data_IF_916583302782
#
_entry.id   IF_916583302782
#
_cell.length_a   1.000
_cell.length_b   1.000
_cell.length_c   1.000
_cell.angle_alpha   90.00
_cell.angle_beta   90.00
_cell.angle_gamma   90.00
#
_symmetry.space_group_name_H-M   'P 1'
#
loop_
_entity.id
_entity.type
_entity.pdbx_description
1 polymer ?
#
# COMPACT_ATOMS: atom_id res chain seq x y z
N UNK A 1 12.62 -10.82 -26.36
CA UNK A 1 13.51 -10.21 -25.35
C UNK A 1 13.10 -11.02 -23.69
N UNK A 2 14.17 -10.81 -22.93
CA UNK A 2 13.80 -11.29 -21.70
C UNK A 2 12.69 -10.61 -20.86
N UNK A 3 11.92 -11.08 -20.27
CA UNK A 3 11.27 -10.87 -19.57
C UNK A 3 11.65 -9.87 -18.15
N UNK A 4 11.94 -8.79 -17.83
CA UNK A 4 12.99 -7.72 -17.28
C UNK A 4 12.03 -8.30 -15.70
N UNK A 5 11.11 -8.41 -15.75
CA UNK A 5 10.08 -8.66 -14.84
C UNK A 5 10.51 -9.64 -13.94
N UNK A 6 11.64 -10.61 -14.03
CA UNK A 6 12.36 -11.90 -13.96
C UNK A 6 13.67 -11.39 -13.92
N UNK A 7 14.52 -10.34 -13.52
CA UNK A 7 15.94 -10.02 -13.44
C UNK A 7 15.86 -10.56 -12.02
N UNK A 8 15.24 -10.38 -10.85
CA UNK A 8 15.24 -10.69 -9.43
C UNK A 8 15.10 -12.35 -9.23
N UNK A 9 14.72 -13.13 -9.89
CA UNK A 9 14.28 -14.31 -9.64
C UNK A 9 14.75 -14.99 -10.52
N UNK A 10 15.42 -15.11 -11.94
CA UNK A 10 16.12 -15.77 -12.75
C UNK A 10 17.68 -16.14 -11.75
N UNK A 11 17.95 -15.81 -11.24
CA UNK A 11 19.39 -16.17 -10.63
C UNK A 11 19.11 -16.82 -9.26
N UNK A 12 18.31 -16.50 -8.99
CA UNK A 12 18.10 -17.38 -7.51
C UNK A 12 16.38 -18.53 -7.53
N UNK A 13 16.50 -18.82 -8.46
CA UNK A 13 15.38 -19.63 -8.70
C UNK A 13 15.63 -21.49 -8.55
N UNK A 14 14.75 -21.88 -7.40
CA UNK A 14 15.55 -22.85 -6.90
C UNK A 14 14.64 -24.31 -7.40
N UNK A 15 13.64 -24.37 -8.04
CA UNK A 15 12.67 -25.11 -8.93
C UNK A 15 13.44 -24.87 -10.60
N UNK A 16 12.93 -25.88 -11.28
CA UNK A 16 13.16 -25.93 -12.71
C UNK A 16 11.99 -25.02 -13.54
N UNK A 17 10.81 -24.82 -12.45
CA UNK A 17 9.74 -24.28 -13.03
C UNK A 17 9.68 -22.72 -11.94
N UNK A 18 9.66 -21.75 -12.47
CA UNK A 18 9.12 -20.52 -12.16
C UNK A 18 7.28 -20.39 -11.80
N UNK A 19 7.49 -20.01 -10.44
CA UNK A 19 6.15 -19.93 -10.03
C UNK A 19 5.91 -18.54 -9.25
N UNK A 20 5.28 -17.49 -9.98
CA UNK A 20 5.15 -15.85 -9.92
C UNK A 20 3.49 -16.12 -9.86
N UNK A 21 2.50 -16.55 -10.58
CA UNK A 21 1.25 -16.51 -10.42
C UNK A 21 0.84 -16.71 -9.17
N UNK A 22 -0.30 -15.99 -8.55
CA UNK A 22 -1.01 -16.85 -7.74
C UNK A 22 -1.88 -17.90 -7.74
N UNK A 23 -1.99 -18.87 -6.25
CA UNK A 23 -2.66 -19.39 -6.70
C UNK A 23 -4.08 -19.72 -6.34
N UNK A 24 -4.87 -20.37 -7.03
CA UNK A 24 -6.65 -20.62 -7.13
C UNK A 24 -6.54 -20.16 -5.82
N UNK A 25 -6.31 -20.59 -4.56
CA UNK A 25 -6.36 -20.39 -3.18
C UNK A 25 -6.36 -18.82 -2.37
N UNK A 26 -5.53 -18.30 -3.21
CA UNK A 26 -5.09 -17.30 -2.74
C UNK A 26 -5.45 -16.28 -4.16
N UNK A 27 -6.36 -16.36 -4.92
CA UNK A 27 -6.33 -15.51 -6.06
C UNK A 27 -7.67 -14.59 -5.84
N UNK A 28 -7.17 -13.28 -6.12
CA UNK A 28 -8.51 -12.36 -5.50
C UNK A 28 -9.69 -12.43 -6.17
N UNK A 29 -9.63 -13.23 -7.29
CA UNK A 29 -11.46 -13.37 -7.78
C UNK A 29 -11.88 -14.87 -7.45
N UNK A 30 -11.05 -14.89 -6.64
CA UNK A 30 -11.76 -16.52 -6.08
C UNK A 30 -12.83 -15.65 -5.00
N UNK A 31 -14.03 -16.37 -5.55
CA UNK A 31 -15.89 -16.09 -4.87
C UNK A 31 -15.11 -15.88 -2.87
N UNK A 32 -14.56 -16.90 -2.85
CA UNK A 32 -14.65 -17.85 -1.62
C UNK A 32 -13.78 -16.38 -0.51
N UNK A 33 -13.37 -15.49 -1.34
CA UNK A 33 -12.22 -14.50 -0.68
C UNK A 33 -12.56 -13.18 -0.89
N UNK A 34 -13.49 -12.87 -1.21
CA UNK A 34 -14.55 -11.53 -1.63
C UNK A 34 -14.51 -10.92 -0.74
N UNK A 35 -13.68 -9.30 -1.14
CA UNK A 35 -14.18 -7.89 0.24
C UNK A 35 -15.02 -7.56 -0.24
N UNK A 36 -16.22 -8.23 -0.58
CA UNK A 36 -17.49 -7.59 -0.81
C UNK A 36 -17.72 -6.88 0.28
N UNK A 37 -18.10 -5.62 0.41
CA UNK A 37 -18.56 -4.82 2.02
C UNK A 37 -17.66 -4.44 2.90
N UNK A 38 -16.43 -4.47 2.59
CA UNK A 38 -15.27 -4.07 2.76
C UNK A 38 -14.25 -2.94 2.78
N UNK A 39 -14.26 -1.83 3.35
CA UNK A 39 -13.20 -0.91 3.59
C UNK A 39 -11.96 -0.72 3.96
N UNK A 40 -11.14 -0.61 2.80
CA UNK A 40 -9.75 -1.07 3.19
C UNK A 40 -8.84 0.57 3.07
N UNK A 41 -8.57 0.53 4.92
CA UNK A 41 -7.08 1.65 4.12
C UNK A 41 -5.88 1.16 4.04
N UNK A 42 -5.08 1.54 3.25
CA UNK A 42 -3.48 1.07 2.79
C UNK A 42 -2.36 2.41 2.77
N UNK A 43 -1.60 2.87 3.62
CA UNK A 43 -0.80 3.59 3.97
C UNK A 43 0.74 3.54 2.97
N UNK A 44 1.14 4.19 2.31
CA UNK A 44 1.96 4.05 1.69
C UNK A 44 1.97 3.50 0.20
N UNK A 45 0.25 3.37 -0.29
CA UNK A 45 -0.25 2.91 -1.29
C UNK A 45 0.09 3.23 -2.65
N UNK A 46 0.96 4.57 -2.52
CA UNK A 46 0.96 4.79 -4.23
C UNK A 46 1.88 4.23 -4.84
N UNK A 47 2.91 3.45 -4.36
CA UNK A 47 4.03 2.78 -5.48
C UNK A 47 4.20 1.01 -4.75
N UNK A 48 4.83 -0.01 -5.27
CA UNK A 48 5.07 -1.12 -4.98
C UNK A 48 4.14 -1.97 -4.29
N UNK A 49 4.66 -1.79 -3.43
CA UNK A 49 3.78 -3.47 -2.70
C UNK A 49 2.24 -2.78 -1.99
N UNK A 50 2.09 -1.38 -1.75
CA UNK A 50 1.44 -0.65 -1.29
C UNK A 50 -0.24 -0.48 -2.79
N UNK A 51 0.68 -0.39 -3.69
CA UNK A 51 0.03 0.31 -5.13
C UNK A 51 -0.52 -1.17 -5.10
N UNK A 52 0.54 -2.44 -5.41
CA UNK A 52 -0.28 -3.91 -5.70
C UNK A 52 -1.21 -4.57 -4.63
N UNK A 53 -1.13 -4.11 -3.24
CA UNK A 53 -2.47 -4.16 -2.63
C UNK A 53 -3.89 -3.96 -2.82
N UNK A 54 -3.41 -2.26 -3.40
CA UNK A 54 -4.48 -1.77 -3.83
C UNK A 54 -5.44 -2.82 -4.77
N UNK A 55 -4.60 -2.97 -5.78
CA UNK A 55 -5.16 -3.76 -6.98
C UNK A 55 -5.44 -4.86 -6.41
N UNK A 56 -5.09 -6.01 -5.69
CA UNK A 56 -5.63 -7.08 -5.08
C UNK A 56 -6.61 -6.54 -4.54
N UNK A 57 -7.03 -6.07 -3.59
CA UNK A 57 -8.24 -5.59 -2.97
C UNK A 57 -9.27 -4.75 -3.65
N UNK A 58 -9.20 -4.51 -4.78
CA UNK A 58 -10.13 -3.74 -5.81
C UNK A 58 -10.54 -5.04 -6.89
N UNK A 59 -9.45 -5.83 -7.24
CA UNK A 59 -9.93 -7.13 -7.85
C UNK A 59 -10.70 -8.29 -6.89
N UNK A 60 -10.32 -8.24 -5.07
CA UNK A 60 -11.10 -8.98 -4.44
C UNK A 60 -12.48 -8.20 -4.43
N UNK A 61 -13.05 -7.06 -4.89
CA UNK A 61 -14.32 -6.68 -5.02
C UNK A 61 -14.40 -5.49 -3.44
N UNK A 62 -13.81 -5.37 -3.09
CA UNK A 62 -13.69 -4.19 -1.90
C UNK A 62 -14.72 -3.14 -2.32
N UNK A 63 -15.31 -2.64 -1.30
CA UNK A 63 -16.59 -1.38 -1.43
C UNK A 63 -15.68 -0.39 -1.09
N UNK A 64 -14.23 -0.67 -0.65
CA UNK A 64 -13.80 0.65 -0.69
C UNK A 64 -12.39 0.62 -0.30
N UNK A 65 -11.46 1.21 -0.76
CA UNK A 65 -10.01 1.48 -1.01
C UNK A 65 -9.54 2.32 -0.72
N UNK A 66 -8.85 3.45 0.26
CA UNK A 66 -8.56 4.37 0.38
C UNK A 66 -7.25 3.97 0.15
N UNK A 67 -5.99 4.42 -0.40
CA UNK A 67 -5.02 4.65 -0.58
C UNK A 67 -4.52 5.95 -0.02
N UNK A 68 -3.63 6.15 0.46
CA UNK A 68 -2.86 7.10 1.39
C UNK A 68 -1.20 7.14 1.21
N UNK A 69 -0.37 8.05 1.25
CA UNK A 69 0.46 8.17 0.97
C UNK A 69 0.88 10.04 0.51
N UNK A 70 2.47 10.17 0.66
CA UNK A 70 3.15 11.48 1.01
C UNK A 70 3.09 12.24 -0.52
N UNK A 71 3.09 11.37 -1.68
CA UNK A 71 3.33 11.78 -3.66
C UNK A 71 2.20 11.61 -3.74
N UNK A 72 1.20 12.78 -3.97
CA UNK A 72 0.36 12.77 -4.75
C UNK A 72 -0.19 12.43 -6.26
N UNK A 73 1.21 12.44 -6.62
CA UNK A 73 1.13 12.26 -8.25
C UNK A 73 1.07 10.61 -8.21
N UNK A 74 2.07 9.83 -7.45
CA UNK A 74 1.57 8.29 -7.22
C UNK A 74 0.61 7.83 -6.94
N UNK A 75 -0.36 8.18 -5.83
CA UNK A 75 -1.41 7.82 -5.76
C UNK A 75 -2.40 8.09 -6.82
N UNK A 76 -2.26 8.99 -7.46
CA UNK A 76 -2.97 9.22 -8.56
C UNK A 76 -2.99 8.43 -10.03
N UNK A 77 -1.38 7.66 -9.55
CA UNK A 77 -1.33 6.37 -10.92
C UNK A 77 -1.83 5.43 -10.27
N UNK A 78 -1.91 4.88 -9.09
CA UNK A 78 -2.39 4.20 -8.57
C UNK A 78 -3.83 3.87 -8.65
N UNK A 79 -4.65 4.99 -8.55
CA UNK A 79 -5.90 5.27 -8.72
C UNK A 79 -6.57 6.56 -9.08
N UNK A 80 -7.22 6.77 -10.12
CA UNK A 80 -7.72 7.45 -11.01
C UNK A 80 -8.56 8.49 -10.63
N UNK A 81 -8.62 8.51 -9.08
CA UNK A 81 -9.73 9.44 -8.66
C UNK A 81 -9.19 9.99 -7.45
N UNK A 82 -9.88 11.63 -7.28
CA UNK A 82 -9.61 12.68 -6.32
C UNK A 82 -8.89 11.77 -4.87
N UNK A 83 -7.94 13.41 -5.36
CA UNK A 83 -6.95 13.55 -4.62
C UNK A 83 -7.10 14.31 -3.14
N UNK A 84 -6.61 14.46 -2.01
CA UNK A 84 -7.12 15.01 -0.62
C UNK A 84 -5.45 15.24 0.31
N UNK A 85 -5.51 16.19 0.96
CA UNK A 85 -4.25 15.80 2.08
C UNK A 85 -4.56 15.61 3.18
N UNK A 86 -4.17 14.99 3.81
CA UNK A 86 -4.96 14.63 5.17
C UNK A 86 -3.85 13.75 6.33
N UNK A 87 -3.81 14.64 7.45
CA UNK A 87 -2.98 13.17 8.77
C UNK A 87 -3.74 11.74 8.66
N UNK A 88 -3.70 11.54 9.50
CA UNK A 88 -4.28 9.88 9.70
C UNK A 88 -5.37 10.37 10.66
N UNK A 89 -5.19 11.11 11.88
CA UNK A 89 -6.70 11.58 12.18
C UNK A 89 -8.10 12.14 10.99
N UNK A 90 -7.88 12.75 9.97
CA UNK A 90 -8.38 13.22 8.59
C UNK A 90 -8.50 11.58 8.30
N UNK A 91 -7.15 10.50 8.14
CA UNK A 91 -7.68 10.12 6.76
C UNK A 91 -9.09 9.23 7.47
N UNK A 92 -8.66 9.15 8.82
CA UNK A 92 -9.90 8.29 9.04
C UNK A 92 -11.29 8.86 9.14
N UNK A 93 -11.48 10.22 9.13
CA UNK A 93 -12.75 10.70 9.63
C UNK A 93 -12.76 11.16 7.93
N UNK A 94 -11.85 11.24 7.37
CA UNK A 94 -13.04 11.77 5.87
C UNK A 94 -12.94 9.56 4.74
N UNK A 95 -12.38 8.87 5.81
CA UNK A 95 -13.23 7.46 5.41
C UNK A 95 -14.46 7.35 5.73
N UNK A 96 -14.97 7.64 7.45
CA UNK A 96 -16.14 7.13 8.24
C UNK A 96 -16.91 8.14 7.43
N UNK A 97 -16.18 9.66 6.78
CA UNK A 97 -17.17 10.80 6.14
C UNK A 97 -17.89 10.33 4.60
N UNK A 98 -17.16 9.17 4.22
CA UNK A 98 -17.50 9.10 2.81
C UNK A 98 -18.01 7.56 2.84
N UNK A 99 -17.44 6.70 3.59
CA UNK A 99 -18.51 5.30 3.67
C UNK A 99 -19.22 5.01 4.56
N UNK A 100 -19.80 6.35 5.68
CA UNK A 100 -20.33 6.20 7.23
C UNK A 100 -20.13 5.42 8.10
N UNK A 101 -19.12 4.47 8.00
CA UNK A 101 -18.50 3.65 9.09
C UNK A 101 -16.75 3.86 9.67
N UNK A 102 -16.71 3.06 10.06
CA UNK A 102 -14.90 2.87 10.31
C UNK A 102 -14.02 1.66 9.19
N UNK A 103 -13.11 1.67 8.64
CA UNK A 103 -12.75 0.55 8.25
C UNK A 103 -12.57 -0.46 8.34
N UNK A 104 -12.75 -1.55 7.75
CA UNK A 104 -12.78 -2.93 8.56
C UNK A 104 -11.07 -3.13 8.51
N UNK A 105 -10.71 -2.73 7.29
CA UNK A 105 -9.04 -3.47 7.39
C UNK A 105 -8.03 -1.92 7.11
N UNK A 106 -7.18 -2.27 8.01
CA UNK A 106 -5.91 -1.08 7.70
C UNK A 106 -4.42 -1.67 7.55
N UNK A 107 -3.94 -1.65 6.68
CA UNK A 107 -2.54 -1.90 6.08
C UNK A 107 -1.73 -0.87 6.34
N UNK A 108 -1.21 -0.60 7.40
CA UNK A 108 0.11 0.14 7.96
C UNK A 108 1.44 -0.23 7.30
N UNK A 109 1.43 0.25 6.27
CA UNK A 109 2.44 -0.48 4.84
C UNK A 109 3.52 1.00 4.69
N UNK A 110 3.06 2.09 5.27
CA UNK A 110 4.10 3.64 4.96
C UNK A 110 5.44 2.92 6.12
N UNK A 111 6.63 2.74 5.17
CA UNK A 111 8.20 2.89 5.80
C UNK A 111 8.72 4.04 5.20
N UNK A 112 10.08 4.85 6.02
CA UNK A 112 11.12 5.58 5.40
C UNK A 112 12.54 4.49 6.15
N UNK A 113 13.19 5.36 5.01
CA UNK A 113 14.65 4.88 5.76
C UNK A 113 15.13 5.85 5.52
N UNK A 114 15.71 6.53 6.49
CA UNK A 114 16.19 7.97 6.73
C UNK A 114 17.67 8.17 6.40
N UNK A 115 18.38 7.21 6.43
CA UNK A 115 20.20 6.86 5.82
C UNK A 115 20.01 5.28 5.80
N UNK A 116 20.80 4.96 4.85
CA UNK A 116 21.59 3.99 4.36
C UNK A 116 23.37 3.52 5.14
N UNK A 117 23.45 3.52 6.25
CA UNK A 117 24.46 2.93 6.85
C UNK A 117 24.67 2.00 7.74
N UNK A 118 25.75 1.27 8.05
CA UNK A 118 25.75 0.24 9.29
C UNK A 118 25.32 0.54 10.16
N UNK A 119 24.30 -0.68 10.67
CA UNK A 119 24.28 -0.13 12.45
C UNK A 119 24.83 0.68 13.57
N UNK A 120 26.49 0.45 13.50
CA UNK A 120 27.16 0.89 14.24
C UNK A 120 27.69 2.50 13.25
N UNK A 121 27.38 2.47 12.42
CA UNK A 121 27.63 3.98 12.12
C UNK A 121 26.33 5.09 11.69
N UNK A 122 25.20 4.33 12.14
CA UNK A 122 23.80 5.43 12.32
C UNK A 122 23.40 6.20 12.93
N UNK A 123 23.33 7.44 12.55
CA UNK A 123 22.74 8.56 13.52
C UNK A 123 21.84 8.48 14.27
N UNK A 124 21.61 7.87 15.66
CA UNK A 124 20.65 7.74 16.40
C UNK A 124 19.30 8.77 16.61
N UNK A 125 20.12 10.22 15.81
CA UNK A 125 18.49 10.72 15.20
C UNK A 125 17.69 10.07 13.78
N UNK A 126 18.94 10.17 13.00
CA UNK A 126 18.43 9.23 11.38
C UNK A 126 18.01 7.78 12.27
N UNK A 127 17.93 7.22 13.05
CA UNK A 127 17.47 6.29 13.15
C UNK A 127 16.20 6.24 14.03
N UNK A 128 15.99 7.22 14.71
CA UNK A 128 14.60 7.51 15.19
C UNK A 128 13.65 8.35 14.07
N UNK A 129 14.11 8.90 13.28
CA UNK A 129 13.75 8.95 11.79
C UNK A 129 12.95 8.02 11.11
N UNK A 130 14.04 7.05 10.73
CA UNK A 130 13.64 5.54 10.31
C UNK A 130 12.28 4.98 10.57
N UNK A 131 12.47 4.86 12.53
CA UNK A 131 12.06 3.98 13.51
C UNK A 131 10.32 4.59 13.83
N UNK A 132 10.60 5.70 14.11
CA UNK A 132 9.00 6.87 14.74
C UNK A 132 8.83 7.73 13.55
N UNK A 133 9.53 7.55 12.36
CA UNK A 133 8.54 8.89 11.76
C UNK A 133 8.65 10.08 12.44
N UNK A 134 10.19 10.71 12.09
CA UNK A 134 9.89 12.53 12.52
C UNK A 134 9.78 13.23 11.66
N UNK A 135 9.13 13.11 10.47
CA UNK A 135 8.34 13.44 9.68
C UNK A 135 7.39 13.29 10.39
N UNK A 136 6.44 14.40 11.32
CA UNK A 136 5.08 14.64 11.62
C UNK A 136 4.24 13.87 10.26
N UNK A 137 3.35 12.68 10.27
CA UNK A 137 2.16 13.12 9.20
C UNK A 137 1.49 13.99 9.38
N UNK A 138 1.53 15.19 8.97
CA UNK A 138 0.92 16.27 8.62
C UNK A 138 0.31 16.57 6.97
N UNK A 139 1.31 16.09 6.50
CA UNK A 139 1.32 15.83 5.09
C UNK A 139 1.18 14.73 4.35
N UNK A 140 0.31 13.91 4.22
CA UNK A 140 -0.34 12.54 3.90
C UNK A 140 -2.03 13.04 2.45
N UNK A 141 -1.52 12.64 1.17
CA UNK A 141 -2.10 12.69 0.42
C UNK A 141 -3.08 11.52 1.12
N UNK A 142 -3.95 11.53 0.40
CA UNK A 142 -5.46 10.12 0.45
C UNK A 142 -6.01 10.11 -0.75
N UNK A 143 -6.64 9.01 -1.75
CA UNK A 143 -7.19 8.59 -2.57
C UNK A 143 -8.06 7.56 -2.11
N UNK A 144 -9.83 8.24 -2.61
CA UNK A 144 -10.34 6.73 -2.34
C UNK A 144 -10.99 6.36 -3.44
N UNK A 145 -11.65 5.08 -3.58
CA UNK A 145 -12.63 4.33 -4.38
C UNK A 145 -12.89 3.52 -3.54
N UNK A 146 -14.30 3.56 -4.25
CA UNK A 146 -15.50 2.71 -4.24
C UNK A 146 -16.67 3.46 -4.21
N UNK A 147 -17.78 3.27 -4.19
CA UNK A 147 -19.11 3.37 -3.89
C UNK A 147 -19.39 2.72 -2.71
#
# INVERSE_FOLDING_TARGET
MADESLDYTIPFQPTKTIRRDPYDSISPTNPELSAAEKVIIITGGGTDLGAAAAEVWARASAEGVVVAGRRLNKLQETVADLAKDTDVGKLFTETIRTFGRSPDVVMANAAVVADEANVGDFSPNNWWDSMVGSGSISDVNAVIFGE
#
